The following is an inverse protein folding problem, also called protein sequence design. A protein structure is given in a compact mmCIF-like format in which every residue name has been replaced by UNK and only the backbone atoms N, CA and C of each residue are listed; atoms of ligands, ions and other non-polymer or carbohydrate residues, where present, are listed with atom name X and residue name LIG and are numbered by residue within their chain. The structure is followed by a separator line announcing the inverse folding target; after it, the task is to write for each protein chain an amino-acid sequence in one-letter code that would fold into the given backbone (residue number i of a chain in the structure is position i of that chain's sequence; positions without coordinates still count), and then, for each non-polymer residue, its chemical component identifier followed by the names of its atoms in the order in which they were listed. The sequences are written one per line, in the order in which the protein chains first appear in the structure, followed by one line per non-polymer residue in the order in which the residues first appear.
data_IF_681739989965
#
_entry.id   IF_681739989965
#
_cell.length_a   1.000
_cell.length_b   1.000
_cell.length_c   1.000
_cell.angle_alpha   90.00
_cell.angle_beta   90.00
_cell.angle_gamma   90.00
#
_symmetry.space_group_name_H-M   'P 1'
#
loop_
_entity.id
_entity.type
_entity.pdbx_description
1 polymer ?
#
# COMPACT_ATOMS: atom_id res chain seq x y z
N UNK A 1 86.68 -47.38 -7.66
CA UNK A 1 86.35 -45.92 -7.77
C UNK A 1 86.67 -44.77 -8.82
N UNK A 2 84.88 -44.97 -9.91
CA UNK A 2 85.09 -43.97 -11.07
C UNK A 2 83.82 -43.61 -10.93
N UNK A 3 83.54 -42.34 -10.66
CA UNK A 3 82.40 -41.21 -10.32
C UNK A 3 82.03 -41.21 -11.65
N UNK A 4 80.91 -41.54 -11.96
CA UNK A 4 79.93 -40.81 -13.35
C UNK A 4 79.22 -40.12 -12.79
N UNK A 5 79.00 -38.76 -13.44
CA UNK A 5 77.66 -37.65 -13.14
C UNK A 5 76.93 -37.48 -14.66
N UNK A 6 75.10 -38.43 -14.22
CA UNK A 6 74.83 -38.30 -15.09
C UNK A 6 73.85 -36.76 -14.92
N UNK A 7 73.60 -35.63 -16.14
CA UNK A 7 73.18 -34.99 -16.24
C UNK A 7 71.61 -35.24 -16.56
N UNK A 8 71.08 -35.31 -16.17
CA UNK A 8 69.42 -35.84 -16.47
C UNK A 8 68.56 -33.93 -16.77
N UNK A 9 68.63 -34.16 -17.92
CA UNK A 9 67.92 -33.18 -18.81
C UNK A 9 66.59 -32.74 -18.74
N UNK A 10 65.83 -31.75 -18.47
CA UNK A 10 64.60 -31.05 -18.48
C UNK A 10 63.73 -31.40 -19.93
N UNK A 11 63.16 -32.17 -20.33
CA UNK A 11 62.48 -31.90 -21.10
C UNK A 11 61.05 -31.46 -21.12
N UNK A 12 60.91 -30.52 -21.88
CA UNK A 12 59.63 -29.91 -21.83
C UNK A 12 58.01 -30.81 -21.58
N UNK A 13 57.13 -30.37 -20.63
CA UNK A 13 55.87 -30.72 -21.26
C UNK A 13 55.14 -30.66 -22.48
N UNK A 14 55.25 -31.11 -23.46
CA UNK A 14 54.83 -30.08 -24.78
C UNK A 14 53.35 -30.04 -24.51
N UNK A 15 52.76 -28.67 -25.21
CA UNK A 15 51.40 -28.27 -25.06
C UNK A 15 50.63 -29.37 -25.63
N UNK A 16 49.77 -29.96 -25.46
CA UNK A 16 48.73 -30.49 -26.16
C UNK A 16 47.83 -29.42 -27.18
N UNK A 17 48.33 -29.57 -28.44
CA UNK A 17 48.08 -28.43 -29.46
C UNK A 17 46.14 -29.67 -30.00
N UNK A 18 45.21 -29.42 -28.82
CA UNK A 18 43.72 -29.70 -29.23
C UNK A 18 43.31 -28.67 -30.63
N UNK A 19 42.80 -28.74 -31.59
CA UNK A 19 42.42 -27.98 -32.38
C UNK A 19 41.63 -27.38 -32.04
N UNK A 20 41.74 -26.37 -31.61
CA UNK A 20 40.69 -25.42 -30.68
C UNK A 20 40.78 -23.92 -31.65
N UNK A 21 41.05 -24.24 -32.87
CA UNK A 21 40.77 -23.26 -34.27
C UNK A 21 40.04 -22.27 -33.67
N UNK A 22 40.40 -20.72 -33.26
CA UNK A 22 39.49 -19.69 -33.00
C UNK A 22 39.27 -19.24 -32.20
N UNK A 23 39.92 -19.70 -30.87
CA UNK A 23 39.53 -19.19 -29.19
C UNK A 23 41.20 -19.06 -28.66
N UNK A 24 41.11 -18.70 -27.74
CA UNK A 24 41.76 -18.42 -26.74
C UNK A 24 41.80 -18.26 -25.69
N UNK A 25 41.99 -18.33 -24.15
CA UNK A 25 41.59 -18.12 -22.84
C UNK A 25 42.32 -16.98 -21.98
N UNK A 26 42.02 -15.70 -21.42
CA UNK A 26 42.70 -14.68 -20.86
C UNK A 26 43.13 -15.40 -19.96
N UNK A 27 43.69 -14.31 -18.62
CA UNK A 27 44.26 -14.85 -17.53
C UNK A 27 43.10 -14.86 -16.19
N UNK A 28 41.78 -14.54 -16.78
CA UNK A 28 40.71 -14.80 -15.94
C UNK A 28 39.54 -15.72 -15.91
N UNK A 29 40.57 -17.05 -17.00
CA UNK A 29 40.22 -18.06 -17.52
C UNK A 29 38.95 -17.74 -18.76
N UNK A 30 38.10 -17.05 -18.82
CA UNK A 30 37.27 -16.77 -19.90
C UNK A 30 38.08 -16.85 -21.42
N UNK A 31 37.20 -17.67 -21.91
CA UNK A 31 37.17 -17.77 -23.35
C UNK A 31 36.85 -16.67 -24.57
N UNK A 32 37.58 -16.47 -25.30
CA UNK A 32 37.64 -15.13 -26.10
C UNK A 32 37.96 -15.95 -27.75
N UNK A 33 36.82 -15.60 -28.40
CA UNK A 33 36.41 -16.66 -29.56
C UNK A 33 36.57 -15.64 -30.88
N UNK A 34 37.10 -16.01 -32.05
CA UNK A 34 36.45 -15.58 -33.31
C UNK A 34 34.89 -15.25 -33.52
N UNK A 35 34.46 -13.96 -33.93
CA UNK A 35 32.89 -13.62 -34.36
C UNK A 35 32.28 -13.17 -32.81
N UNK A 36 32.88 -13.29 -31.46
CA UNK A 36 32.42 -13.02 -30.49
C UNK A 36 32.46 -11.75 -30.42
N UNK A 37 31.54 -10.80 -29.72
CA UNK A 37 31.32 -9.53 -28.90
C UNK A 37 32.73 -9.21 -27.78
N UNK A 38 33.09 -8.50 -27.64
CA UNK A 38 34.30 -8.52 -26.54
C UNK A 38 34.00 -6.54 -26.27
N UNK A 39 34.49 -6.48 -25.03
CA UNK A 39 34.73 -4.73 -24.30
C UNK A 39 36.47 -4.95 -24.06
N UNK A 40 36.69 -3.97 -24.26
CA UNK A 40 38.05 -3.44 -24.11
C UNK A 40 38.49 -2.75 -22.87
N UNK A 41 39.36 -3.09 -21.85
CA UNK A 41 39.85 -2.36 -20.28
C UNK A 41 39.60 -0.55 -20.83
N UNK A 42 39.27 -0.51 -22.13
CA UNK A 42 38.68 1.39 -22.27
C UNK A 42 37.79 1.59 -22.44
N UNK A 43 36.74 0.49 -22.59
CA UNK A 43 35.27 0.37 -22.36
C UNK A 43 34.74 0.50 -23.88
N UNK A 44 35.56 -0.20 -24.74
CA UNK A 44 35.17 -0.10 -26.23
C UNK A 44 34.55 -1.23 -26.93
N UNK A 45 33.68 -1.24 -27.22
CA UNK A 45 32.88 -2.38 -27.89
C UNK A 45 33.69 -2.79 -29.06
N UNK A 46 34.10 -4.35 -29.35
CA UNK A 46 34.64 -4.77 -30.68
C UNK A 46 34.23 -6.12 -30.85
N UNK A 47 33.94 -6.58 -32.40
CA UNK A 47 33.87 -7.57 -32.34
C UNK A 47 35.14 -8.42 -32.72
N UNK A 48 35.19 -9.66 -32.60
CA UNK A 48 37.08 -10.39 -32.51
C UNK A 48 36.94 -11.05 -34.01
N UNK A 49 37.92 -10.59 -35.02
CA UNK A 49 37.95 -10.81 -36.27
C UNK A 49 38.94 -11.92 -36.19
N UNK A 50 40.15 -12.23 -35.61
CA UNK A 50 40.99 -13.03 -35.67
C UNK A 50 41.81 -13.77 -34.17
N UNK A 51 42.05 -14.57 -33.66
CA UNK A 51 42.44 -15.35 -32.66
C UNK A 51 43.83 -15.86 -32.76
N UNK A 52 44.98 -15.64 -32.07
CA UNK A 52 46.37 -16.25 -32.20
C UNK A 52 46.62 -16.86 -31.34
N UNK A 53 47.74 -17.84 -31.39
CA UNK A 53 48.05 -18.61 -30.55
C UNK A 53 48.93 -18.00 -28.94
N UNK A 54 49.75 -16.33 -29.46
CA UNK A 54 50.47 -16.14 -29.09
C UNK A 54 49.59 -15.27 -27.44
N UNK A 55 48.18 -15.50 -27.58
CA UNK A 55 47.34 -14.39 -26.78
C UNK A 55 47.17 -13.25 -27.46
N UNK A 56 47.67 -12.79 -28.60
CA UNK A 56 47.34 -11.33 -29.45
C UNK A 56 45.87 -12.10 -30.34
N UNK A 57 44.53 -11.09 -30.19
CA UNK A 57 43.59 -10.77 -30.42
C UNK A 57 43.82 -9.66 -31.69
N UNK A 58 43.07 -9.53 -32.99
CA UNK A 58 42.51 -8.62 -33.95
C UNK A 58 41.27 -8.09 -34.04
N UNK A 59 41.02 -7.64 -33.51
CA UNK A 59 39.23 -6.91 -33.45
C UNK A 59 38.82 -5.61 -34.45
N UNK A 60 37.57 -5.75 -34.78
CA UNK A 60 36.93 -4.45 -35.16
C UNK A 60 36.19 -3.55 -34.04
N UNK A 61 36.45 -2.83 -33.75
CA UNK A 61 35.53 -1.58 -32.82
C UNK A 61 34.29 -1.47 -33.55
N UNK A 62 33.82 -1.34 -33.07
CA UNK A 62 32.42 -0.14 -33.15
C UNK A 62 32.62 1.10 -33.49
N UNK A 63 32.16 1.46 -34.25
CA UNK A 63 32.34 2.85 -35.36
C UNK A 63 33.13 2.85 -36.09
N UNK A 64 34.43 1.80 -36.31
CA UNK A 64 35.76 1.83 -36.60
C UNK A 64 35.70 1.53 -38.28
N UNK A 65 36.33 1.61 -38.66
CA UNK A 65 36.33 0.52 -40.39
C UNK A 65 37.72 -0.34 -40.04
N UNK A 66 38.62 0.27 -39.52
CA UNK A 66 40.15 -0.64 -39.36
C UNK A 66 39.89 -1.39 -38.00
N UNK A 67 41.09 -2.50 -38.50
CA UNK A 67 41.50 -3.31 -37.01
C UNK A 67 42.43 -2.56 -36.14
N UNK A 68 41.76 -2.96 -35.15
CA UNK A 68 42.74 -3.18 -34.32
C UNK A 68 43.72 -4.48 -33.23
N UNK A 69 44.96 -4.49 -32.79
CA UNK A 69 45.26 -5.37 -31.84
C UNK A 69 45.70 -5.11 -30.48
N UNK A 70 44.89 -6.28 -30.02
CA UNK A 70 44.68 -6.08 -28.36
C UNK A 70 45.53 -7.15 -28.02
N UNK A 71 46.26 -7.91 -26.93
CA UNK A 71 46.19 -8.98 -25.88
C UNK A 71 44.88 -9.17 -25.01
N UNK A 72 45.14 -10.79 -25.06
CA UNK A 72 43.39 -11.61 -24.91
C UNK A 72 42.99 -10.59 -23.58
N UNK A 73 44.21 -10.39 -23.06
CA UNK A 73 44.24 -9.93 -21.45
C UNK A 73 43.55 -8.94 -20.86
N UNK A 74 43.47 -8.04 -22.05
CA UNK A 74 43.04 -6.42 -22.40
C UNK A 74 41.44 -6.83 -23.11
N UNK A 75 40.46 -7.71 -23.15
CA UNK A 75 39.47 -8.37 -23.88
C UNK A 75 38.68 -8.69 -22.70
N UNK A 76 37.44 -8.59 -22.64
CA UNK A 76 36.15 -9.74 -22.19
C UNK A 76 34.92 -9.71 -22.93
N UNK A 77 35.07 -11.23 -22.72
CA UNK A 77 34.11 -11.39 -24.13
C UNK A 77 32.85 -11.20 -23.33
N UNK A 78 31.92 -11.26 -24.24
CA UNK A 78 30.12 -11.52 -24.23
C UNK A 78 30.05 -12.14 -23.48
N UNK A 79 29.01 -12.49 -22.44
CA UNK A 79 27.98 -13.46 -21.90
C UNK A 79 26.77 -13.31 -22.18
N UNK A 80 25.97 -14.43 -21.90
CA UNK A 80 24.19 -14.15 -21.62
C UNK A 80 23.59 -13.78 -20.69
N UNK A 81 24.66 -13.95 -19.59
CA UNK A 81 23.95 -12.56 -18.19
C UNK A 81 24.93 -13.19 -17.00
N UNK A 82 25.44 -11.85 -16.62
CA UNK A 82 26.13 -10.99 -15.63
C UNK A 82 25.33 -11.68 -14.37
N UNK A 83 25.67 -12.64 -13.67
CA UNK A 83 25.33 -12.69 -12.19
C UNK A 83 25.63 -11.74 -11.58
N UNK A 84 25.29 -11.62 -10.47
CA UNK A 84 25.06 -10.46 -9.12
C UNK A 84 24.18 -10.95 -8.13
N UNK A 85 24.57 -10.55 -6.54
CA UNK A 85 24.00 -10.91 -5.39
C UNK A 85 22.58 -10.84 -5.55
N UNK A 86 22.06 -9.89 -6.36
CA UNK A 86 20.67 -9.15 -6.30
C UNK A 86 19.91 -9.33 -7.53
N UNK A 87 20.35 -10.20 -8.36
CA UNK A 87 19.80 -10.87 -9.41
C UNK A 87 20.61 -10.65 -10.72
N UNK A 88 20.43 -11.55 -11.96
CA UNK A 88 21.49 -11.62 -12.90
C UNK A 88 21.15 -10.38 -13.98
N UNK A 89 21.57 -9.67 -14.83
CA UNK A 89 21.50 -8.40 -15.75
C UNK A 89 21.76 -9.48 -17.08
N UNK A 90 20.77 -9.77 -17.79
CA UNK A 90 20.40 -10.44 -19.21
C UNK A 90 20.39 -9.14 -20.32
N UNK A 91 20.98 -9.99 -21.21
CA UNK A 91 20.79 -8.88 -22.63
C UNK A 91 19.38 -9.33 -22.79
N UNK A 92 19.33 -7.60 -23.43
CA UNK A 92 17.71 -6.92 -22.77
C UNK A 92 17.18 -6.80 -21.58
N UNK A 93 17.51 -7.15 -20.84
CA UNK A 93 17.00 -6.91 -19.25
C UNK A 93 16.52 -5.12 -19.08
N UNK A 94 15.80 -4.97 -18.57
CA UNK A 94 15.69 -3.95 -18.00
C UNK A 94 16.01 -3.32 -16.53
N UNK A 95 17.05 -2.09 -16.82
CA UNK A 95 18.05 -1.73 -15.83
C UNK A 95 17.94 -0.41 -15.26
N UNK A 96 18.09 -0.08 -13.77
CA UNK A 96 18.55 1.00 -13.53
C UNK A 96 20.14 1.34 -13.56
N UNK A 97 20.66 2.51 -13.79
CA UNK A 97 21.93 2.89 -13.14
C UNK A 97 22.03 2.96 -11.98
N UNK A 98 23.31 3.85 -11.36
CA UNK A 98 23.18 4.70 -10.14
C UNK A 98 22.79 5.87 -10.03
N UNK A 99 22.83 6.38 -11.30
CA UNK A 99 22.21 7.69 -11.53
C UNK A 99 20.89 7.96 -11.40
N UNK A 100 20.05 6.95 -11.51
CA UNK A 100 18.71 6.51 -11.67
C UNK A 100 18.00 6.45 -12.86
N UNK A 101 18.92 6.06 -13.96
CA UNK A 101 18.27 6.79 -15.08
C UNK A 101 17.93 4.88 -15.31
N UNK A 102 16.75 5.06 -15.64
CA UNK A 102 16.07 3.52 -16.70
C UNK A 102 17.30 3.36 -18.14
N UNK A 103 17.24 1.82 -18.50
CA UNK A 103 17.10 1.76 -19.80
C UNK A 103 17.13 0.00 -20.01
N UNK A 104 17.86 -0.24 -21.31
CA UNK A 104 18.15 -1.39 -21.49
C UNK A 104 19.43 -2.09 -21.66
N UNK A 105 20.14 -3.45 -20.85
CA UNK A 105 20.88 -3.63 -20.98
C UNK A 105 20.90 -4.84 -22.33
N UNK A 106 22.32 -3.75 -23.53
CA UNK A 106 22.42 -4.28 -24.98
C UNK A 106 23.66 -6.12 -24.71
N UNK A 107 24.13 -5.74 -23.69
CA UNK A 107 25.52 -6.75 -23.65
C UNK A 107 25.52 -6.63 -22.04
N UNK A 108 25.97 -8.02 -21.43
CA UNK A 108 27.04 -8.11 -20.16
C UNK A 108 28.25 -8.92 -20.79
N UNK A 109 29.25 -8.75 -19.96
CA UNK A 109 30.68 -9.10 -19.95
C UNK A 109 30.99 -9.70 -19.45
N UNK A 110 31.73 -10.79 -19.31
CA UNK A 110 32.45 -11.56 -17.78
C UNK A 110 33.38 -10.87 -17.05
N UNK A 111 34.10 -9.60 -17.35
CA UNK A 111 34.34 -8.58 -16.45
C UNK A 111 33.57 -7.88 -16.05
N UNK A 112 32.14 -8.30 -15.38
CA UNK A 112 30.77 -7.79 -15.06
C UNK A 112 31.39 -6.02 -15.48
N UNK A 113 31.31 -5.70 -16.98
CA UNK A 113 31.20 -4.81 -17.64
C UNK A 113 29.23 -4.57 -18.11
N UNK A 114 28.73 -4.13 -18.12
CA UNK A 114 27.43 -3.66 -18.81
C UNK A 114 27.52 -2.61 -19.59
N UNK A 115 26.86 -2.82 -21.28
CA UNK A 115 26.50 -1.64 -22.17
C UNK A 115 24.91 -1.17 -21.63
N UNK A 116 24.92 -0.30 -21.47
CA UNK A 116 23.43 0.03 -21.20
C UNK A 116 22.84 1.16 -22.64
N UNK A 117 21.44 0.95 -22.89
CA UNK A 117 20.58 2.27 -23.50
C UNK A 117 20.24 2.87 -22.85
N UNK A 118 20.13 3.97 -22.27
CA UNK A 118 19.16 4.65 -21.72
C UNK A 118 18.49 5.30 -22.43
N UNK A 119 17.19 5.27 -21.67
CA UNK A 119 15.93 5.76 -22.26
C UNK A 119 15.82 7.33 -22.45
N UNK A 120 15.56 7.59 -24.06
CA UNK A 120 15.63 9.08 -24.33
C UNK A 120 16.76 9.21 -24.79
N UNK A 121 17.64 8.32 -24.97
CA UNK A 121 19.18 8.65 -25.70
C UNK A 121 19.08 7.95 -26.58
N UNK A 122 20.12 7.95 -27.71
CA UNK A 122 20.27 7.43 -29.28
C UNK A 122 21.76 6.67 -28.82
N UNK A 123 22.61 6.80 -27.70
CA UNK A 123 24.08 6.13 -27.56
C UNK A 123 24.10 5.54 -26.38
N UNK A 124 24.86 3.67 -26.36
CA UNK A 124 24.57 3.35 -25.65
C UNK A 124 25.84 4.00 -24.78
N UNK A 125 26.12 3.51 -23.05
CA UNK A 125 26.97 4.18 -22.31
C UNK A 125 27.54 2.27 -21.68
N UNK A 126 28.79 2.52 -21.30
CA UNK A 126 29.72 1.08 -20.62
C UNK A 126 29.64 1.24 -18.97
N UNK A 127 29.05 0.65 -17.83
CA UNK A 127 28.55 0.48 -16.82
C UNK A 127 29.44 -0.62 -16.24
N UNK A 128 30.03 -0.09 -14.74
CA UNK A 128 30.30 -1.71 -13.96
C UNK A 128 28.79 -2.22 -13.70
N UNK A 129 28.90 -3.27 -13.44
CA UNK A 129 27.50 -4.10 -12.98
C UNK A 129 27.14 -3.70 -11.64
N UNK A 130 27.92 -3.57 -10.82
CA UNK A 130 27.95 -2.48 -9.04
C UNK A 130 27.08 -1.44 -9.53
N UNK A 131 27.31 -0.75 -11.11
CA UNK A 131 26.25 0.48 -10.63
C UNK A 131 25.08 0.34 -11.51
N UNK A 132 24.62 -0.88 -11.64
CA UNK A 132 23.72 -1.49 -12.75
C UNK A 132 22.62 -2.42 -11.73
N UNK A 133 21.75 -2.41 -11.72
CA UNK A 133 20.48 -3.02 -10.94
C UNK A 133 19.37 -3.24 -11.88
N UNK A 134 19.38 -5.04 -12.26
CA UNK A 134 17.67 -5.49 -13.41
C UNK A 134 16.86 -5.03 -12.40
N UNK A 135 15.84 -5.26 -13.38
CA UNK A 135 14.17 -5.18 -12.95
C UNK A 135 13.98 -6.14 -11.91
N UNK A 136 13.23 -6.34 -11.19
CA UNK A 136 12.28 -7.81 -10.82
C UNK A 136 11.07 -7.07 -10.39
N UNK A 137 10.55 -8.75 -10.25
CA UNK A 137 8.88 -8.97 -9.82
C UNK A 137 8.67 -7.82 -8.60
N UNK A 138 8.91 -7.72 -7.73
CA UNK A 138 9.12 -7.45 -6.36
C UNK A 138 10.49 -6.83 -5.64
N UNK A 139 10.05 -6.28 -4.79
CA UNK A 139 11.19 -5.81 -3.96
C UNK A 139 10.68 -5.38 -2.22
N UNK A 140 10.45 -6.70 -1.35
CA UNK A 140 9.78 -6.17 -0.26
C UNK A 140 7.86 -6.44 -1.14
N UNK A 141 7.62 -5.10 -0.45
CA UNK A 141 5.70 -5.25 -0.66
C UNK A 141 5.61 -4.62 -2.10
N UNK A 142 7.11 -4.32 -2.28
CA UNK A 142 6.56 -3.57 -3.99
C UNK A 142 6.59 -4.06 -4.90
N UNK A 143 5.78 -3.80 -6.35
CA UNK A 143 5.56 -4.85 -7.62
C UNK A 143 5.10 -3.83 -8.28
N UNK A 144 5.33 -3.91 -9.74
CA UNK A 144 4.98 -3.24 -11.29
C UNK A 144 3.34 -3.13 -10.38
N UNK A 145 2.88 -1.72 -11.13
CA UNK A 145 1.39 -1.75 -10.84
C UNK A 145 1.00 -1.43 -9.19
N UNK A 146 1.54 -1.29 -8.37
CA UNK A 146 1.29 -1.26 -6.93
C UNK A 146 1.30 0.35 -6.69
N UNK A 147 -0.36 0.51 -6.22
CA UNK A 147 -0.45 1.82 -5.74
C UNK A 147 0.30 1.94 -4.54
N UNK A 148 1.33 3.47 -4.34
CA UNK A 148 2.42 4.10 -3.33
C UNK A 148 2.17 5.35 -2.99
N UNK A 149 2.60 5.32 -1.68
CA UNK A 149 2.83 7.10 -1.05
C UNK A 149 4.05 7.08 -0.74
N UNK A 150 4.68 8.53 -0.82
CA UNK A 150 6.31 9.02 -0.77
C UNK A 150 5.90 9.34 0.53
N UNK A 151 7.49 9.44 1.28
CA UNK A 151 7.75 10.06 2.51
C UNK A 151 6.83 11.47 2.29
N UNK A 152 6.53 12.22 1.66
CA UNK A 152 5.74 13.50 1.17
C UNK A 152 4.37 13.74 1.13
N UNK A 153 3.89 12.33 1.10
CA UNK A 153 2.65 12.34 1.05
C UNK A 153 1.78 12.81 -0.74
N UNK A 154 2.73 12.14 -1.28
CA UNK A 154 2.47 12.26 -2.62
C UNK A 154 1.99 10.36 -3.52
N UNK A 155 1.52 10.55 -3.58
CA UNK A 155 0.44 9.39 -4.01
C UNK A 155 0.94 9.07 -5.97
N UNK A 156 1.15 7.98 -6.33
CA UNK A 156 1.67 7.04 -7.44
C UNK A 156 1.38 5.78 -7.35
N UNK A 157 2.07 5.58 -8.77
CA UNK A 157 1.78 3.75 -9.76
C UNK A 157 3.52 3.77 -9.77
N UNK A 158 3.72 2.40 -8.52
CA UNK A 158 5.26 2.07 -9.12
C UNK A 158 5.13 1.03 -10.39
N UNK A 159 5.81 1.65 -11.58
CA UNK A 159 6.28 1.29 -12.60
C UNK A 159 7.19 0.30 -13.26
N UNK A 160 8.25 0.14 -12.45
CA UNK A 160 9.30 -0.69 -12.24
C UNK A 160 10.15 -0.98 -10.86
N UNK A 161 9.97 -1.90 -10.29
CA UNK A 161 10.99 -2.02 -9.25
C UNK A 161 12.34 -2.81 -9.43
N UNK A 162 13.84 -2.50 -8.73
CA UNK A 162 14.81 -2.59 -8.90
C UNK A 162 15.35 -3.51 -7.84
N UNK A 163 16.43 -4.22 -8.10
CA UNK A 163 16.91 -5.16 -7.18
C UNK A 163 17.69 -4.47 -5.91
N UNK A 164 18.05 -3.34 -6.63
CA UNK A 164 18.69 -2.62 -5.42
C UNK A 164 17.69 -1.79 -4.95
N UNK A 165 16.71 -1.70 -4.75
CA UNK A 165 15.55 -1.20 -4.19
C UNK A 165 15.23 0.08 -4.49
N UNK A 166 15.60 0.52 -5.45
CA UNK A 166 15.41 1.86 -6.17
C UNK A 166 13.55 1.09 -6.97
N UNK A 167 12.75 2.14 -7.31
CA UNK A 167 11.36 2.10 -7.54
C UNK A 167 11.61 3.34 -8.65
N UNK A 168 10.74 3.13 -9.93
CA UNK A 168 10.08 4.30 -10.79
C UNK A 168 9.09 4.40 -10.55
N UNK A 169 8.06 5.50 -10.37
CA UNK A 169 6.84 5.84 -9.92
C UNK A 169 6.47 6.92 -10.65
N UNK A 170 5.32 6.94 -10.96
CA UNK A 170 4.79 7.74 -11.95
C UNK A 170 3.49 8.64 -10.69
N UNK A 171 4.01 9.29 -10.25
CA UNK A 171 3.33 10.56 -9.66
C UNK A 171 2.05 10.92 -9.94
N UNK A 172 0.50 10.79 -9.03
CA UNK A 172 -0.33 11.20 -9.59
C UNK A 172 -0.36 12.95 -9.77
N UNK A 173 -1.09 13.26 -11.32
CA UNK A 173 -0.78 15.02 -11.56
C UNK A 173 0.33 14.88 -12.40
N UNK A 174 1.36 14.14 -12.19
CA UNK A 174 2.65 14.45 -12.78
C UNK A 174 2.74 13.97 -14.25
N UNK A 175 3.55 14.37 -15.05
CA UNK A 175 3.30 13.35 -16.61
C UNK A 175 4.82 12.50 -16.61
N UNK A 176 5.55 12.62 -15.87
CA UNK A 176 6.95 12.00 -16.50
C UNK A 176 7.22 11.15 -14.37
N UNK A 177 7.72 9.91 -14.93
CA UNK A 177 7.88 9.10 -13.75
C UNK A 177 9.62 9.60 -12.69
N UNK A 178 9.35 9.52 -11.47
CA UNK A 178 10.59 10.04 -11.04
C UNK A 178 11.22 8.36 -10.06
N UNK A 179 12.57 8.23 -9.95
CA UNK A 179 12.80 7.29 -9.01
C UNK A 179 13.21 7.45 -7.22
N UNK A 180 12.41 6.64 -6.57
CA UNK A 180 12.52 6.67 -5.45
C UNK A 180 12.88 5.38 -4.90
N UNK A 181 13.85 5.53 -3.65
CA UNK A 181 14.42 4.24 -2.78
C UNK A 181 13.15 3.57 -1.92
N UNK A 182 12.81 2.56 -1.91
CA UNK A 182 11.84 1.43 -1.38
C UNK A 182 12.06 2.06 -0.24
N UNK A 183 12.36 1.91 0.29
CA UNK A 183 11.82 3.17 2.05
C UNK A 183 11.78 4.30 2.01
N UNK A 184 11.49 4.94 1.10
CA UNK A 184 10.67 6.13 1.06
C UNK A 184 9.36 5.89 0.33
N UNK A 185 8.93 4.62 0.10
CA UNK A 185 7.74 4.15 -0.56
C UNK A 185 6.81 3.48 0.08
N UNK A 186 5.86 3.95 0.33
CA UNK A 186 4.49 2.54 0.91
C UNK A 186 3.67 1.99 -0.02
N UNK A 187 3.36 0.54 0.30
CA UNK A 187 2.28 -0.08 -0.94
C UNK A 187 1.13 0.18 0.13
N UNK A 188 -0.14 0.09 -1.07
CA UNK A 188 -1.04 0.43 -0.87
C UNK A 188 -1.86 -1.10 -0.26
N UNK A 189 -2.18 -0.89 0.66
CA UNK A 189 -2.84 -1.98 1.35
C UNK A 189 -4.62 -2.30 1.35
N UNK A 190 -5.14 -3.46 1.77
CA UNK A 190 -6.72 -3.69 2.09
C UNK A 190 -7.20 -2.83 3.19
N UNK A 191 -6.26 -2.40 4.62
CA UNK A 191 -5.95 -2.03 6.00
C UNK A 191 -5.18 -1.72 6.66
N UNK A 192 -5.16 -1.13 7.53
CA UNK A 192 -4.33 -0.54 8.48
C UNK A 192 -4.66 -0.53 10.05
N UNK A 193 -4.48 -1.60 10.59
CA UNK A 193 -5.51 -1.48 12.04
C UNK A 193 -7.11 -1.69 11.39
N UNK A 194 -7.86 -0.93 11.99
CA UNK A 194 -9.28 -1.05 12.15
C UNK A 194 -9.64 -0.30 10.55
N UNK A 195 -8.98 0.71 9.63
CA UNK A 195 -9.09 1.55 8.65
C UNK A 195 -8.92 0.54 7.47
N UNK A 196 -10.03 0.64 6.76
CA UNK A 196 -10.46 -0.25 5.67
C UNK A 196 -10.38 0.83 4.48
N UNK A 197 -9.64 0.24 3.12
CA UNK A 197 -10.37 1.07 2.37
C UNK A 197 -12.31 1.26 1.61
N UNK A 198 -12.34 2.52 1.21
CA UNK A 198 -13.86 2.86 1.11
C UNK A 198 -14.62 2.64 2.67
N UNK A 199 -13.87 2.85 3.92
CA UNK A 199 -14.87 3.00 5.74
C UNK A 199 -14.85 4.08 6.10
N UNK A 200 -16.15 5.12 6.24
CA UNK A 200 -16.16 5.85 7.08
C UNK A 200 -15.29 5.96 8.18
N UNK A 201 -14.66 7.24 8.34
CA UNK A 201 -13.66 7.84 9.42
C UNK A 201 -14.32 9.28 9.97
N UNK A 202 -13.70 9.40 11.00
CA UNK A 202 -13.99 10.42 11.60
C UNK A 202 -12.38 10.78 11.80
N UNK A 203 -11.93 12.21 11.80
CA UNK A 203 -10.22 13.03 12.03
C UNK A 203 -10.63 13.08 14.05
N UNK A 204 -9.80 13.71 14.27
CA UNK A 204 -9.27 13.72 16.17
C UNK A 204 -10.47 15.21 16.02
N UNK A 205 -10.61 16.34 14.94
CA UNK A 205 -10.89 17.44 14.84
C UNK A 205 -12.84 17.35 14.09
N UNK A 206 -13.21 15.86 14.61
CA UNK A 206 -14.68 16.16 14.27
C UNK A 206 -14.92 16.22 12.82
N UNK A 207 -13.94 15.83 11.83
CA UNK A 207 -14.44 15.78 10.37
C UNK A 207 -14.83 14.64 9.66
N UNK A 208 -16.05 13.94 9.00
CA UNK A 208 -15.69 13.18 9.05
C UNK A 208 -15.43 12.97 6.97
N UNK A 209 -15.40 11.59 6.98
CA UNK A 209 -14.81 11.42 5.42
C UNK A 209 -14.86 10.19 5.34
N UNK A 210 -14.71 9.83 4.01
CA UNK A 210 -14.08 8.11 3.73
C UNK A 210 -12.78 8.14 2.80
N UNK A 211 -12.11 7.10 3.72
CA UNK A 211 -10.69 5.94 3.31
C UNK A 211 -10.76 5.63 2.12
N UNK A 212 -9.77 6.85 1.00
CA UNK A 212 -9.91 6.38 -0.26
C UNK A 212 -8.60 5.49 -0.63
N UNK A 213 -7.17 5.38 0.36
CA UNK A 213 -6.45 4.66 -0.08
C UNK A 213 -5.79 4.41 1.18
N UNK A 214 -5.19 3.47 1.80
CA UNK A 214 -4.83 2.81 2.85
C UNK A 214 -3.22 2.47 2.44
N UNK A 215 -2.26 2.73 3.16
CA UNK A 215 -0.50 2.34 3.12
C UNK A 215 -0.18 1.61 4.24
N UNK A 216 0.86 1.34 4.04
CA UNK A 216 1.50 -0.06 4.85
C UNK A 216 2.61 0.30 6.12
N UNK A 217 2.36 2.29 5.83
CA UNK A 217 3.36 3.18 6.96
C UNK A 217 2.61 3.93 7.63
N UNK A 218 1.06 3.04 7.79
CA UNK A 218 -0.24 3.99 8.10
C UNK A 218 -0.90 5.16 7.93
N UNK A 219 -0.20 5.55 6.44
CA UNK A 219 -1.25 6.77 5.79
C UNK A 219 -2.51 6.47 5.33
N UNK A 220 -3.19 7.70 5.36
CA UNK A 220 -4.69 7.55 4.50
C UNK A 220 -4.88 8.37 3.82
N UNK A 221 -5.27 7.93 2.85
CA UNK A 221 -5.92 8.96 2.02
C UNK A 221 -7.68 9.56 2.27
N UNK A 222 -7.74 10.37 2.44
CA UNK A 222 -8.85 10.64 3.22
C UNK A 222 -9.96 11.65 1.98
N UNK A 223 -10.95 11.45 1.91
CA UNK A 223 -11.93 12.25 0.94
C UNK A 223 -13.00 12.77 2.13
N UNK A 224 -12.66 13.96 2.51
CA UNK A 224 -13.56 14.60 3.58
C UNK A 224 -14.66 15.01 3.05
N UNK A 225 -15.70 15.13 4.39
CA UNK A 225 -17.05 15.31 3.37
C UNK A 225 -17.70 17.34 3.27
N UNK A 226 -17.92 17.02 2.14
CA UNK A 226 -18.12 18.69 2.16
C UNK A 226 -16.20 19.65 1.30
N UNK A 227 -15.82 18.73 1.06
CA UNK A 227 -14.45 19.15 0.68
C UNK A 227 -14.49 18.71 -0.80
N UNK A 228 -13.64 19.23 -1.93
CA UNK A 228 -13.55 18.33 -3.20
C UNK A 228 -12.11 17.83 -3.20
N UNK A 229 -11.10 17.87 -2.72
CA UNK A 229 -10.08 18.03 -2.04
C UNK A 229 -9.26 16.38 -1.15
N UNK A 230 -9.27 14.94 -1.61
CA UNK A 230 -8.39 14.34 -0.37
C UNK A 230 -7.25 14.55 0.23
N UNK A 231 -7.30 14.85 1.52
CA UNK A 231 -6.32 14.91 2.90
C UNK A 231 -5.53 13.36 2.99
N UNK A 232 -4.27 13.67 3.33
CA UNK A 232 -3.12 12.16 4.09
C UNK A 232 -3.61 12.55 4.94
N UNK A 233 -3.67 11.19 5.71
CA UNK A 233 -3.84 12.00 7.46
C UNK A 233 -2.87 10.60 7.95
N UNK A 234 -2.17 10.31 9.35
CA UNK A 234 -1.94 9.48 9.92
C UNK A 234 -3.38 8.46 10.52
N UNK A 235 -3.39 7.38 10.18
CA UNK A 235 -3.94 6.22 10.65
C UNK A 235 -3.93 5.98 12.21
N UNK A 236 -3.48 6.89 12.52
CA UNK A 236 -3.74 7.49 14.62
C UNK A 236 -4.77 8.22 14.95
N UNK A 237 -4.76 9.41 13.82
CA UNK A 237 -5.24 10.63 14.19
C UNK A 237 -6.44 9.97 13.42
N UNK A 238 -7.32 8.84 12.95
CA UNK A 238 -8.02 8.54 12.87
C UNK A 238 -8.90 7.51 13.22
N UNK A 239 -10.31 7.38 13.12
CA UNK A 239 -11.25 6.35 13.69
C UNK A 239 -12.40 5.92 12.97
N UNK A 240 -11.90 4.55 12.58
CA UNK A 240 -13.40 3.86 11.59
C UNK A 240 -14.73 3.78 12.00
N UNK A 241 -15.39 4.12 11.48
CA UNK A 241 -16.90 3.86 12.02
C UNK A 241 -16.81 2.39 12.12
N UNK A 242 -17.57 2.12 13.78
CA UNK A 242 -17.60 1.28 14.01
C UNK A 242 -18.65 0.26 13.05
N UNK A 243 -18.11 -1.02 12.67
CA UNK A 243 -19.09 -2.17 12.31
C UNK A 243 -19.52 -2.86 13.35
N UNK A 244 -20.45 -2.02 13.72
CA UNK A 244 -21.79 -2.40 15.18
C UNK A 244 -21.70 -4.18 14.59
N UNK A 245 -21.85 -4.60 16.38
CA UNK A 245 -22.21 -6.51 16.07
C UNK A 245 -22.94 -6.49 14.94
N UNK A 246 -22.18 -7.95 14.02
CA UNK A 246 -22.92 -8.46 12.94
C UNK A 246 -24.10 -9.29 13.82
N UNK A 247 -25.35 -8.59 13.73
CA UNK A 247 -26.18 -9.58 14.45
C UNK A 247 -26.15 -10.90 13.30
N UNK A 248 -26.20 -11.80 14.19
CA UNK A 248 -25.69 -12.97 13.16
C UNK A 248 -27.55 -13.63 12.70
N UNK A 249 -28.30 -13.26 12.96
CA UNK A 249 -29.54 -13.84 12.36
C UNK A 249 -30.03 -12.55 11.30
N UNK A 250 -29.81 -11.42 11.08
CA UNK A 250 -30.42 -10.81 9.47
C UNK A 250 -30.44 -11.28 8.17
N UNK A 251 -30.95 -12.48 7.55
CA UNK A 251 -31.34 -13.04 6.74
C UNK A 251 -32.05 -11.53 5.81
N UNK A 252 -31.73 -11.69 4.59
CA UNK A 252 -32.18 -10.54 3.33
C UNK A 252 -33.64 -10.70 3.56
N UNK A 253 -34.48 -9.96 4.30
CA UNK A 253 -36.02 -9.46 3.86
C UNK A 253 -36.58 -9.39 4.87
N UNK A 254 -36.39 -8.75 6.00
CA UNK A 254 -37.65 -7.95 6.83
C UNK A 254 -37.83 -6.69 6.57
N UNK A 255 -38.77 -6.40 5.87
CA UNK A 255 -39.33 -4.81 5.57
C UNK A 255 -39.78 -4.10 6.59
N UNK A 256 -39.61 -2.57 6.52
CA UNK A 256 -40.11 -1.91 7.77
C UNK A 256 -41.07 -2.37 8.43
N UNK A 257 -40.56 -2.17 9.77
CA UNK A 257 -41.63 -3.29 10.80
C UNK A 257 -43.00 -2.61 10.91
N UNK A 258 -44.01 -2.76 10.65
CA UNK A 258 -45.18 -2.47 10.72
C UNK A 258 -45.24 -2.44 12.84
N UNK A 259 -45.66 -1.06 12.76
CA UNK A 259 -45.83 -1.07 14.51
C UNK A 259 -47.60 -1.78 14.97
N UNK A 260 -47.19 -2.35 15.74
CA UNK A 260 -48.56 -3.01 16.47
C UNK A 260 -49.52 -2.41 16.41
N UNK A 261 -50.45 -2.31 15.44
CA UNK A 261 -52.16 -1.34 16.16
C UNK A 261 -52.42 -2.87 16.31
N UNK A 262 -52.46 -2.58 17.85
CA UNK A 262 -53.20 -3.77 18.92
C UNK A 262 -52.77 -3.37 20.55
N UNK A 263 -54.25 -3.30 21.11
CA UNK A 263 -53.47 -3.01 22.54
C UNK A 263 -53.11 -4.58 23.20
N UNK A 264 -52.53 -5.23 22.59
CA UNK A 264 -52.08 -6.51 22.80
C UNK A 264 -50.44 -6.46 23.50
N UNK A 265 -50.73 -7.24 24.90
CA UNK A 265 -49.72 -8.00 26.02
C UNK A 265 -48.78 -7.64 25.70
N UNK A 266 -47.60 -6.81 26.69
CA UNK A 266 -46.68 -6.54 26.44
C UNK A 266 -46.20 -8.12 26.85
N UNK A 267 -44.56 -8.18 26.19
CA UNK A 267 -43.96 -9.53 26.45
C UNK A 267 -43.38 -9.34 27.75
N UNK A 268 -43.40 -10.82 28.50
CA UNK A 268 -43.69 -10.92 30.06
C UNK A 268 -42.72 -11.25 30.14
N UNK A 269 -41.52 -11.48 29.52
CA UNK A 269 -40.15 -11.92 28.79
C UNK A 269 -38.68 -11.42 29.21
N UNK A 270 -39.14 -10.84 30.62
CA UNK A 270 -38.29 -9.68 30.58
C UNK A 270 -36.84 -9.53 29.61
N UNK A 271 -36.53 -9.90 28.52
CA UNK A 271 -35.35 -9.57 27.59
C UNK A 271 -35.24 -8.03 28.20
N UNK A 272 -34.02 -7.95 28.85
CA UNK A 272 -33.41 -6.00 28.55
C UNK A 272 -32.82 -5.96 26.94
N UNK A 273 -33.48 -5.05 26.82
CA UNK A 273 -33.00 -4.72 25.09
C UNK A 273 -31.43 -4.39 26.03
N UNK A 274 -30.59 -4.67 24.43
CA UNK A 274 -29.34 -4.09 25.08
C UNK A 274 -29.06 -2.25 25.15
N UNK A 275 -28.02 -1.89 25.39
CA UNK A 275 -28.22 -0.12 25.32
C UNK A 275 -27.04 -0.04 24.39
N UNK A 276 -26.52 -0.93 23.84
CA UNK A 276 -25.20 -0.56 22.78
C UNK A 276 -26.58 0.22 21.78
N UNK A 277 -25.18 1.31 21.42
CA UNK A 277 -25.71 2.25 20.53
C UNK A 277 -25.30 1.79 18.75
N UNK A 278 -25.97 1.84 18.03
CA UNK A 278 -25.79 1.69 16.59
C UNK A 278 -26.36 2.84 15.52
N UNK A 279 -26.11 2.71 14.50
CA UNK A 279 -27.30 3.78 13.43
C UNK A 279 -28.19 3.52 13.41
N UNK A 280 -29.27 4.52 13.21
CA UNK A 280 -30.04 4.33 13.18
C UNK A 280 -31.14 4.56 14.44
N UNK A 281 -30.36 4.11 15.53
CA UNK A 281 -31.21 4.34 16.39
C UNK A 281 -31.61 5.86 17.21
N UNK A 282 -32.95 5.79 17.91
CA UNK A 282 -33.15 7.28 18.55
C UNK A 282 -32.30 7.58 19.79
N UNK A 283 -31.79 8.57 19.95
CA UNK A 283 -31.31 8.94 21.61
C UNK A 283 -31.75 9.99 21.58
N UNK A 284 -31.41 10.38 22.96
CA UNK A 284 -31.54 11.52 23.89
C UNK A 284 -30.26 11.89 24.07
N UNK A 285 -29.93 13.40 23.82
CA UNK A 285 -28.06 13.68 24.64
C UNK A 285 -28.47 14.31 25.84
N UNK A 286 -27.68 14.31 26.75
CA UNK A 286 -26.89 14.65 27.79
C UNK A 286 -27.96 16.47 28.35
N UNK A 287 -28.38 17.32 27.12
CA UNK A 287 -28.61 18.49 26.61
C UNK A 287 -30.33 18.84 26.60
N UNK A 288 -30.93 17.23 26.87
CA UNK A 288 -32.35 17.19 26.50
C UNK A 288 -32.68 17.04 25.36
N UNK A 289 -32.11 16.89 24.62
CA UNK A 289 -32.13 16.71 22.92
C UNK A 289 -32.49 15.32 22.35
N UNK A 290 -33.10 15.21 21.90
CA UNK A 290 -33.53 13.94 20.76
C UNK A 290 -33.04 14.05 19.43
N UNK A 291 -32.39 13.06 19.24
CA UNK A 291 -32.20 13.31 17.53
C UNK A 291 -32.19 11.28 17.19
N UNK A 292 -31.66 10.96 16.03
CA UNK A 292 -30.95 9.79 15.17
C UNK A 292 -29.36 9.79 15.25
N UNK A 293 -29.24 8.85 15.39
CA UNK A 293 -27.32 8.08 15.51
C UNK A 293 -27.38 7.70 13.79
N UNK A 294 -26.60 9.15 13.41
CA UNK A 294 -26.18 8.51 11.71
C UNK A 294 -25.06 7.79 11.72
N UNK A 295 -23.76 7.82 12.63
CA UNK A 295 -22.65 7.31 12.41
C UNK A 295 -21.92 6.28 13.80
N UNK A 296 -21.36 5.38 14.04
CA UNK A 296 -20.78 5.81 15.27
C UNK A 296 -19.21 5.27 15.33
N UNK A 297 -18.31 5.57 15.29
CA UNK A 297 -16.68 5.62 15.42
C UNK A 297 -16.56 4.61 16.53
N UNK A 298 -15.12 4.01 16.04
CA UNK A 298 -14.32 2.97 17.35
C UNK A 298 -13.86 4.00 18.32
N UNK A 299 -13.40 5.45 18.21
CA UNK A 299 -12.95 6.06 19.61
C UNK A 299 -14.62 6.66 20.46
N UNK A 300 -15.04 5.76 20.37
CA UNK A 300 -16.63 6.02 21.04
C UNK A 300 -17.19 7.31 21.22
N UNK A 301 -17.39 8.06 19.70
CA UNK A 301 -18.09 9.22 19.02
C UNK A 301 -19.26 8.79 18.15
N UNK A 302 -20.33 9.02 18.16
CA UNK A 302 -21.05 8.81 17.54
C UNK A 302 -21.55 10.22 16.97
N UNK A 303 -21.82 10.31 15.30
CA UNK A 303 -22.63 11.17 15.08
C UNK A 303 -24.26 11.13 15.04
N UNK A 304 -24.98 12.66 15.65
CA UNK A 304 -26.24 12.49 15.79
C UNK A 304 -26.93 13.67 14.84
N UNK A 305 -27.95 13.07 14.44
CA UNK A 305 -28.75 14.20 13.78
C UNK A 305 -30.23 14.10 14.54
N UNK A 306 -30.08 15.90 15.28
CA UNK A 306 -30.89 15.72 16.46
C UNK A 306 -32.05 16.33 15.84
N UNK A 307 -33.23 16.36 16.60
CA UNK A 307 -35.00 16.96 15.39
C UNK A 307 -34.94 18.27 15.75
N UNK A 308 -34.83 18.40 14.27
CA UNK A 308 -35.13 20.31 14.03
C UNK A 308 -34.01 20.79 13.86
N UNK A 309 -32.68 20.15 13.92
CA UNK A 309 -31.54 20.83 13.77
C UNK A 309 -31.21 20.49 12.31
N UNK A 310 -30.78 21.32 11.47
CA UNK A 310 -30.11 21.13 10.09
C UNK A 310 -28.91 20.45 10.16
N UNK A 311 -28.13 20.22 10.97
CA UNK A 311 -26.63 19.71 10.93
C UNK A 311 -26.57 18.35 11.72
N UNK A 312 -26.20 17.85 11.41
CA UNK A 312 -25.58 17.24 12.37
C UNK A 312 -24.65 17.26 13.88
N UNK A 313 -24.55 16.54 14.67
CA UNK A 313 -23.45 16.99 15.66
C UNK A 313 -22.94 15.57 16.47
N UNK A 314 -21.48 15.70 16.95
CA UNK A 314 -20.87 14.66 17.84
C UNK A 314 -20.82 14.78 19.32
N UNK A 315 -21.44 13.04 19.32
CA UNK A 315 -21.26 12.72 21.02
C UNK A 315 -20.42 11.84 21.57
N UNK A 316 -19.84 11.80 22.56
CA UNK A 316 -19.46 10.81 23.14
C UNK A 316 -20.57 9.71 23.11
N UNK A 317 -20.43 8.29 22.88
CA UNK A 317 -21.75 7.25 22.92
C UNK A 317 -22.00 6.99 24.55
N UNK A 318 -21.30 6.91 25.24
CA UNK A 318 -21.47 7.19 26.64
C UNK A 318 -22.61 8.18 27.17
N UNK A 319 -22.18 9.35 26.61
CA UNK A 319 -22.95 10.38 26.61
C UNK A 319 -24.78 10.17 26.53
N UNK A 320 -24.84 9.35 25.84
CA UNK A 320 -26.33 9.20 24.60
C UNK A 320 -27.22 7.78 25.60
N UNK A 321 -28.33 8.29 25.82
CA UNK A 321 -29.14 7.48 26.07
C UNK A 321 -30.25 7.16 24.87
N UNK A 322 -30.07 5.28 24.98
CA UNK A 322 -31.00 5.23 23.76
C UNK A 322 -31.99 4.88 23.94
N UNK A 323 -33.21 5.34 23.05
CA UNK A 323 -34.29 5.04 22.95
C UNK A 323 -34.64 3.86 23.14
N UNK A 324 -35.88 3.21 23.85
CA UNK A 324 -35.90 1.67 24.05
C UNK A 324 -37.68 1.37 24.17
N UNK A 325 -38.16 0.41 23.73
CA UNK A 325 -39.26 0.07 23.82
C UNK A 325 -39.95 -0.26 24.99
N UNK A 326 -39.19 -0.29 26.37
CA UNK A 326 -39.33 -0.63 27.85
C UNK A 326 -38.28 -0.30 28.65
N UNK A 327 -38.29 0.48 29.44
CA UNK A 327 -37.21 0.73 30.45
C UNK A 327 -37.62 1.70 31.61
N UNK A 328 -37.26 0.48 32.89
CA UNK A 328 -37.90 0.94 34.11
C UNK A 328 -39.28 1.03 34.30
N UNK A 329 -40.32 0.08 33.85
CA UNK A 329 -41.13 -0.17 33.98
C UNK A 329 -42.31 0.65 32.92
N UNK A 330 -41.35 1.62 32.32
CA UNK A 330 -42.31 2.58 31.23
C UNK A 330 -42.14 2.24 29.93
N UNK A 331 -42.78 2.67 29.05
CA UNK A 331 -43.31 2.10 27.54
C UNK A 331 -43.66 3.58 26.72
N UNK A 332 -43.39 3.60 25.63
CA UNK A 332 -44.34 4.48 24.64
C UNK A 332 -45.87 4.19 24.46
N UNK A 333 -46.40 5.09 24.30
CA UNK A 333 -48.00 5.05 24.56
C UNK A 333 -48.81 4.96 25.98
N UNK A 334 -47.90 4.95 26.96
CA UNK A 334 -48.42 4.68 28.00
C UNK A 334 -48.66 6.10 28.72
N UNK A 335 -50.04 6.15 29.64
CA UNK A 335 -50.52 7.29 30.21
C UNK A 335 -49.39 7.85 31.60
N UNK A 336 -49.49 8.41 31.47
CA UNK A 336 -48.40 9.14 32.66
C UNK A 336 -48.89 10.73 33.68
N UNK A 337 -48.25 10.75 34.90
CA UNK A 337 -48.58 11.93 35.80
C UNK A 337 -47.35 12.54 36.31
N UNK A 338 -46.77 13.58 35.67
CA UNK A 338 -45.97 14.26 36.08
C UNK A 338 -45.85 14.50 37.75
N UNK A 339 -44.85 15.32 37.98
CA UNK A 339 -44.79 15.72 39.28
C UNK A 339 -45.52 17.19 39.26
N UNK A 340 -45.72 17.97 38.64
CA UNK A 340 -46.79 19.02 38.73
C UNK A 340 -48.44 18.69 38.26
N UNK A 341 -48.74 17.39 38.41
CA UNK A 341 -50.29 16.99 37.98
C UNK A 341 -50.68 16.60 36.46
N UNK A 342 -49.63 16.86 35.98
CA UNK A 342 -50.38 17.18 34.66
C UNK A 342 -50.09 15.69 34.00
N UNK A 343 -51.06 15.23 33.34
CA UNK A 343 -51.07 13.90 32.64
C UNK A 343 -50.61 14.36 31.21
N UNK A 344 -49.98 13.29 30.36
CA UNK A 344 -49.54 12.69 29.21
C UNK A 344 -49.14 11.67 28.64
N UNK A 345 -48.85 11.42 27.66
CA UNK A 345 -48.73 10.20 27.07
C UNK A 345 -46.97 10.25 26.64
N UNK A 346 -46.22 9.15 26.89
CA UNK A 346 -44.88 8.85 26.74
C UNK A 346 -44.96 8.27 25.01
N UNK A 347 -43.97 9.00 24.44
CA UNK A 347 -43.65 9.12 23.31
C UNK A 347 -42.31 8.29 22.96
N UNK A 348 -41.16 8.64 23.57
CA UNK A 348 -40.26 7.70 23.97
C UNK A 348 -39.57 7.50 25.12
N UNK A 349 -38.47 6.60 25.23
CA UNK A 349 -38.49 5.86 26.61
C UNK A 349 -36.76 6.08 26.31
N UNK A 350 -36.03 6.33 27.34
CA UNK A 350 -34.57 6.04 27.16
C UNK A 350 -33.90 5.50 28.01
N UNK A 351 -32.40 4.87 27.62
CA UNK A 351 -31.98 4.29 28.77
C UNK A 351 -31.28 4.53 29.74
N UNK A 352 -31.07 6.44 30.06
CA UNK A 352 -30.75 6.90 30.67
C UNK A 352 -31.71 7.86 31.64
N UNK A 353 -32.73 6.91 32.14
CA UNK A 353 -33.82 7.32 33.35
C UNK A 353 -34.63 8.35 32.01
N UNK A 354 -34.40 8.62 31.03
CA UNK A 354 -35.51 10.31 30.52
C UNK A 354 -36.39 9.84 29.38
N UNK A 355 -37.42 10.01 29.63
CA UNK A 355 -38.51 9.99 28.63
C UNK A 355 -38.91 11.01 27.79
N UNK A 356 -39.69 11.45 26.78
CA UNK A 356 -40.00 12.64 26.30
C UNK A 356 -41.72 11.84 26.26
N UNK A 357 -42.39 12.95 26.93
CA UNK A 357 -43.78 12.98 27.00
C UNK A 357 -44.27 14.11 26.17
N UNK A 358 -44.99 13.55 25.71
CA UNK A 358 -46.27 14.75 25.43
C UNK A 358 -47.57 14.98 26.52
N UNK A 359 -47.17 15.61 27.11
CA UNK A 359 -48.81 16.39 27.59
C UNK A 359 -50.03 16.84 27.10
N UNK A 360 -51.08 16.40 27.61
CA UNK A 360 -52.40 16.77 27.46
C UNK A 360 -52.78 18.05 26.48
N UNK A 361 -52.91 18.67 26.24
CA UNK A 361 -53.50 20.25 25.73
C UNK A 361 -52.22 21.08 24.76
N UNK A 362 -50.95 20.15 25.23
CA UNK A 362 -49.88 21.04 24.70
C UNK A 362 -49.55 20.50 23.30
N UNK A 363 -48.62 21.84 22.40
CA UNK A 363 -48.67 20.68 21.12
C UNK A 363 -46.96 20.46 21.11
N UNK A 364 -46.40 20.40 21.67
CA UNK A 364 -44.64 19.99 22.14
C UNK A 364 -44.75 18.75 23.17
N UNK A 365 -43.88 17.72 22.83
CA UNK A 365 -43.54 16.90 23.83
C UNK A 365 -42.43 17.23 24.45
N UNK A 366 -42.06 17.65 26.03
CA UNK A 366 -40.98 17.58 26.76
C UNK A 366 -40.35 16.22 27.44
N UNK A 367 -38.99 16.52 27.91
CA UNK A 367 -38.51 15.89 28.99
C UNK A 367 -38.30 15.38 29.64
N UNK A 368 -38.69 14.38 30.28
CA UNK A 368 -38.72 14.22 31.76
C UNK A 368 -37.69 13.37 32.40
N UNK A 369 -37.49 13.36 33.58
CA UNK A 369 -36.94 12.28 34.55
C UNK A 369 -37.52 11.22 34.57
N UNK A 370 -37.74 9.42 34.50
CA UNK A 370 -38.51 8.68 34.76
C UNK A 370 -38.61 8.42 36.55
N UNK A 371 -38.15 9.40 37.07
CA UNK A 371 -38.36 9.23 38.43
C UNK A 371 -39.27 10.29 39.02
N UNK A 372 -39.43 10.81 38.02
CA UNK A 372 -40.60 12.16 38.04
C UNK A 372 -41.90 11.56 37.58
N UNK A 373 -42.36 10.68 37.13
CA UNK A 373 -43.48 10.26 36.53
C UNK A 373 -43.89 9.21 37.20
N UNK A 374 -44.86 8.98 36.94
CA UNK A 374 -46.13 8.07 38.08
C UNK A 374 -47.38 7.63 36.56
N UNK A 375 -47.01 6.02 37.19
CA UNK A 375 -48.08 4.87 35.99
C UNK A 375 -49.75 5.08 36.73
#
# INVERSE_FOLDING_TARGET
MLIQIALAAVLGASAHADNFGDCVRNNAGARVCAGQRVVTTSNQLATVRNVFNNGTIIVLRDGYSSTDQYSVDNLSPEVRCYAQPEGSICKQSVVITSSNQTGKALYAFANGKIQVLRDGYSSPDVYSASNVSPEVQSYGELYAQARVITSSNQTGTALKVFANGKTQVQRDGYSSPDVYSASNLAAEVSNYGEIYKNAKVITSSNQTGTALEVFSNGKVKVQRDGYSSPDVYSASNLSAQSRGPRNPGQGPGQGPGRHPRGPGRYPRDGRQEDTIIRKGDRVITSSNQVGTVLLTFSNDKSQVQRDGYSSPDFYTTSSLGKGMQWFEGFAPGQKVITTSNQTGTIREVFSNGRALVQRDGYSSPDVYSLSSLSN
#
